data_IF_855839981819
#
_entry.id   IF_855839981819
#
_cell.length_a   1.000
_cell.length_b   1.000
_cell.length_c   1.000
_cell.angle_alpha   90.00
_cell.angle_beta   90.00
_cell.angle_gamma   90.00
#
_symmetry.space_group_name_H-M   'P 1'
#
loop_
_entity.id
_entity.type
_entity.pdbx_description
1 polymer ?
#
# COMPACT_ATOMS: atom_id res chain seq x y z
N UNK A 1 1.50 -22.97 -9.20
CA UNK A 1 2.19 -23.96 -10.32
C UNK A 1 3.02 -23.66 -10.79
N UNK A 2 3.52 -24.38 -11.67
CA UNK A 2 4.90 -23.93 -11.80
C UNK A 2 5.13 -22.88 -12.63
N UNK A 3 4.10 -22.42 -13.58
CA UNK A 3 3.51 -20.83 -13.81
C UNK A 3 3.93 -20.06 -12.92
N UNK A 4 3.34 -19.83 -12.02
CA UNK A 4 3.13 -18.66 -10.80
C UNK A 4 4.26 -18.44 -9.88
N UNK A 5 4.78 -19.72 -9.59
CA UNK A 5 6.09 -19.76 -8.61
C UNK A 5 7.15 -18.93 -9.86
N UNK A 6 7.00 -19.47 -11.11
CA UNK A 6 8.50 -18.68 -12.27
C UNK A 6 7.67 -17.44 -12.09
N UNK A 7 6.66 -16.95 -11.62
CA UNK A 7 6.27 -15.17 -11.97
C UNK A 7 6.69 -14.94 -10.61
N UNK A 8 6.04 -15.58 -9.76
CA UNK A 8 7.05 -14.83 -8.49
C UNK A 8 8.33 -14.65 -8.79
N UNK A 9 8.93 -15.66 -8.90
CA UNK A 9 10.59 -15.13 -9.63
C UNK A 9 11.26 -14.31 -9.86
N UNK A 10 10.45 -14.53 -10.95
CA UNK A 10 10.69 -12.77 -11.77
C UNK A 10 10.45 -11.60 -11.29
N UNK A 11 9.12 -12.01 -10.88
CA UNK A 11 8.68 -10.22 -10.14
C UNK A 11 9.50 -10.10 -9.32
N UNK A 12 9.72 -11.20 -8.63
CA UNK A 12 11.05 -10.93 -7.13
C UNK A 12 12.54 -10.61 -7.48
N UNK A 13 12.81 -10.83 -8.83
CA UNK A 13 14.32 -10.38 -9.43
C UNK A 13 13.75 -9.08 -9.45
N UNK A 14 12.55 -8.31 -10.43
CA UNK A 14 12.45 -7.41 -10.87
C UNK A 14 12.24 -6.43 -9.39
N UNK A 15 11.30 -6.56 -8.44
CA UNK A 15 11.26 -5.66 -7.69
C UNK A 15 12.27 -5.64 -6.71
N UNK A 16 13.75 -6.55 -6.34
CA UNK A 16 14.68 -7.72 -5.44
C UNK A 16 13.89 -7.48 -3.93
N UNK A 17 12.79 -8.02 -4.36
CA UNK A 17 12.10 -8.60 -3.02
C UNK A 17 11.29 -10.14 -3.17
N UNK A 18 10.56 -10.43 -1.46
CA UNK A 18 9.86 -11.51 -2.02
C UNK A 18 8.64 -10.96 -2.68
N UNK A 19 7.50 -11.93 -3.17
CA UNK A 19 6.42 -11.74 -4.01
C UNK A 19 5.42 -12.84 -3.78
N UNK A 20 4.35 -12.59 -3.53
CA UNK A 20 3.06 -13.87 -3.43
C UNK A 20 2.18 -12.99 -4.56
N UNK A 21 1.89 -14.11 -5.30
CA UNK A 21 0.66 -13.84 -6.43
C UNK A 21 -0.96 -14.08 -5.75
N UNK A 22 -1.02 -13.30 -6.30
CA UNK A 22 -3.20 -13.21 -5.26
C UNK A 22 -3.97 -12.91 -6.66
N UNK A 23 -4.95 -13.14 -6.32
CA UNK A 23 -6.60 -13.34 -7.28
C UNK A 23 -6.90 -11.76 -7.81
N UNK A 24 -6.29 -10.77 -6.94
CA UNK A 24 -6.80 -9.05 -7.35
C UNK A 24 -5.31 -8.04 -6.74
N UNK A 25 -5.23 -6.98 -6.81
CA UNK A 25 -4.61 -6.10 -5.98
C UNK A 25 -5.58 -5.76 -4.67
N UNK A 26 -6.84 -5.86 -4.93
CA UNK A 26 -7.50 -5.61 -3.98
C UNK A 26 -7.39 -6.61 -2.57
N UNK A 27 -7.48 -7.99 -2.92
CA UNK A 27 -7.03 -9.27 -2.34
C UNK A 27 -5.40 -8.84 -1.65
N UNK A 28 -4.49 -8.01 -2.45
CA UNK A 28 -3.18 -8.34 -1.75
C UNK A 28 -3.56 -6.64 -0.83
N UNK A 29 -4.35 -5.65 -0.97
CA UNK A 29 -4.21 -4.69 0.12
C UNK A 29 -4.90 -5.57 1.81
N UNK A 30 -6.06 -6.13 0.92
CA UNK A 30 -6.77 -7.17 2.37
C UNK A 30 -5.64 -8.04 3.21
N UNK A 31 -4.88 -8.72 2.55
CA UNK A 31 -3.57 -9.77 3.72
C UNK A 31 -2.98 -8.60 3.62
N UNK A 32 -2.01 -7.41 3.38
CA UNK A 32 -1.47 -6.96 3.81
C UNK A 32 -1.99 -5.97 5.03
N UNK A 33 -3.51 -5.58 5.12
CA UNK A 33 -4.04 -5.39 6.51
C UNK A 33 -4.12 -6.13 7.32
N UNK A 34 -4.09 -7.38 7.44
CA UNK A 34 -4.58 -8.69 8.12
C UNK A 34 -3.04 -8.93 8.84
N UNK A 35 -1.67 -8.69 7.69
CA UNK A 35 -0.54 -8.52 8.13
C UNK A 35 0.14 -7.83 8.94
N UNK A 36 -0.48 -6.72 9.07
CA UNK A 36 -0.11 -5.26 9.76
C UNK A 36 -1.20 -5.87 11.05
N UNK A 37 -1.84 -6.52 11.46
CA UNK A 37 -2.58 -6.38 12.65
C UNK A 37 -4.01 -5.51 12.98
N UNK A 38 -4.49 -5.75 11.57
CA UNK A 38 -5.31 -5.16 11.80
C UNK A 38 -6.86 -5.52 12.00
N UNK A 39 -7.53 -4.85 13.25
CA UNK A 39 -8.68 -5.62 13.83
C UNK A 39 -9.95 -4.81 14.03
N UNK A 40 -10.98 -5.24 14.37
CA UNK A 40 -12.65 -4.57 14.32
C UNK A 40 -12.24 -3.48 15.07
N UNK A 41 -12.58 -2.04 14.51
CA UNK A 41 -12.42 -0.62 15.13
C UNK A 41 -10.99 -0.12 15.10
N UNK A 42 -10.64 -0.44 14.84
CA UNK A 42 -8.74 -0.12 14.28
C UNK A 42 -8.80 1.07 13.17
N UNK A 43 -8.25 1.89 13.35
CA UNK A 43 -8.27 3.18 12.34
C UNK A 43 -7.52 2.99 11.04
N UNK A 44 -7.36 3.29 10.04
CA UNK A 44 -6.33 2.65 9.18
C UNK A 44 -6.12 3.94 7.85
N UNK A 45 -5.09 4.87 7.81
CA UNK A 45 -5.03 6.34 7.00
C UNK A 45 -4.77 5.95 5.71
N UNK A 46 -5.55 6.38 4.82
CA UNK A 46 -5.84 5.95 3.35
C UNK A 46 -6.05 7.63 2.91
N UNK A 47 -5.10 7.37 1.08
CA UNK A 47 -5.54 8.24 0.30
C UNK A 47 -6.77 8.30 -0.01
N UNK A 48 -7.50 9.58 -0.72
CA UNK A 48 -8.99 9.70 -0.73
C UNK A 48 -8.92 9.91 -2.28
N UNK A 49 -7.82 10.50 -2.85
CA UNK A 49 -8.35 10.40 -4.31
C UNK A 49 -7.55 8.96 -4.80
N UNK A 50 -8.26 8.30 -4.84
CA UNK A 50 -7.60 6.99 -5.43
C UNK A 50 -8.56 6.30 -5.86
N UNK A 51 -9.16 4.60 -6.71
CA UNK A 51 -9.95 3.50 -6.77
C UNK A 51 -10.24 2.88 -5.43
N UNK A 52 -11.52 2.40 -5.25
CA UNK A 52 -11.93 2.37 -4.02
C UNK A 52 -11.40 0.47 -3.30
N UNK A 53 -10.51 0.23 -4.07
CA UNK A 53 -9.84 -0.85 -3.98
C UNK A 53 -8.48 -1.08 -2.52
N UNK A 54 -8.36 0.79 -2.30
CA UNK A 54 -7.15 0.81 -1.88
C UNK A 54 -7.99 0.74 0.01
N UNK A 55 -9.24 1.63 -0.45
CA UNK A 55 -10.06 1.46 1.10
C UNK A 55 -11.10 0.33 1.55
N UNK A 56 -11.76 -0.34 0.37
CA UNK A 56 -12.76 -1.09 1.00
C UNK A 56 -12.05 -2.33 1.73
N UNK A 57 -10.83 -2.88 1.38
CA UNK A 57 -10.31 -4.19 2.35
C UNK A 57 -10.67 -3.49 3.86
N UNK A 58 -10.27 -2.29 3.97
CA UNK A 58 -10.26 -1.86 5.84
C UNK A 58 -11.34 -2.18 6.32
N UNK A 59 -12.77 -2.01 5.50
CA UNK A 59 -14.02 -1.68 5.91
C UNK A 59 -14.71 -3.32 5.71
N UNK A 60 -13.67 -4.65 5.04
CA UNK A 60 -13.70 -6.13 5.14
C UNK A 60 -13.30 -6.57 6.72
N UNK A 61 -12.31 -5.57 7.65
CA UNK A 61 -11.85 -5.85 8.84
C UNK A 61 -12.53 -5.65 9.56
N UNK A 62 -13.82 -5.18 9.52
CA UNK A 62 -14.66 -4.18 10.38
C UNK A 62 -13.99 -2.70 11.30
N UNK A 63 -12.70 -2.49 10.42
CA UNK A 63 -11.87 -1.20 10.69
C UNK A 63 -12.54 0.18 9.51
N UNK A 64 -12.08 1.32 10.21
CA UNK A 64 -12.28 2.58 9.63
C UNK A 64 -11.39 3.41 8.79
N UNK A 65 -11.41 3.65 7.44
CA UNK A 65 -10.71 4.18 6.42
C UNK A 65 -11.06 6.15 7.40
N UNK A 66 -9.49 6.25 7.33
CA UNK A 66 -9.32 7.96 7.53
C UNK A 66 -8.60 8.65 6.24
N UNK A 67 -9.82 9.04 5.86
CA UNK A 67 -9.17 9.70 4.38
C UNK A 67 -8.42 10.81 4.47
N UNK A 68 -7.59 10.99 3.84
CA UNK A 68 -6.19 12.13 3.83
C UNK A 68 -6.19 12.34 2.21
N UNK A 69 -6.42 13.94 2.38
CA UNK A 69 -6.60 14.67 1.03
C UNK A 69 -5.47 14.55 0.55
N UNK A 70 -5.28 15.30 -1.03
CA UNK A 70 -4.04 14.71 -1.75
C UNK A 70 -3.08 16.59 -1.96
N UNK A 71 -1.68 16.08 -1.82
CA UNK A 71 -1.09 17.36 -2.23
C UNK A 71 -1.21 17.98 -3.98
N UNK A 72 -1.02 19.10 -3.94
CA UNK A 72 -1.12 19.95 -5.21
C UNK A 72 -0.24 19.59 -6.51
N UNK A 73 0.88 19.08 -6.16
CA UNK A 73 2.10 18.54 -7.45
C UNK A 73 1.95 17.14 -7.95
N UNK A 74 1.42 16.17 -6.71
CA UNK A 74 1.34 14.71 -7.43
C UNK A 74 0.14 14.25 -7.40
N UNK A 75 -0.66 15.00 -6.62
CA UNK A 75 -2.28 14.82 -6.08
C UNK A 75 -2.28 13.78 -5.85
N UNK A 76 -1.29 12.58 -4.84
CA UNK A 76 -1.12 11.97 -4.04
C UNK A 76 -1.49 12.25 -2.79
N UNK A 77 -1.48 11.41 -1.30
CA UNK A 77 -1.87 11.64 0.14
C UNK A 77 -0.59 12.65 0.34
N UNK A 78 -1.11 14.02 1.19
CA UNK A 78 -0.56 14.67 1.41
C UNK A 78 0.17 14.43 2.92
N UNK A 79 1.29 14.90 2.82
CA UNK A 79 2.20 14.58 4.46
C UNK A 79 1.68 15.17 5.33
N UNK A 80 1.57 16.38 5.37
CA UNK A 80 0.92 17.41 6.20
C UNK A 80 -0.18 17.19 7.20
N UNK A 81 -1.59 16.74 5.90
CA UNK A 81 -2.48 16.18 6.18
C UNK A 81 -2.59 14.65 7.06
N UNK A 82 -1.40 13.81 6.98
CA UNK A 82 -1.16 12.54 7.12
C UNK A 82 -1.01 13.21 8.72
N UNK A 83 0.04 13.49 8.90
CA UNK A 83 0.46 14.00 9.93
C UNK A 83 -0.41 14.55 11.18
N UNK A 84 -1.12 15.20 10.72
CA UNK A 84 -2.40 15.68 11.18
C UNK A 84 -3.34 15.07 11.84
N UNK A 85 -3.41 14.13 10.65
CA UNK A 85 -4.71 13.26 11.17
C UNK A 85 -4.19 12.04 12.52
N UNK A 86 -3.03 11.72 11.77
CA UNK A 86 -2.49 10.50 12.83
C UNK A 86 -2.25 11.21 14.67
N UNK A 87 -1.80 12.36 14.83
CA UNK A 87 -1.75 13.33 16.06
C UNK A 87 -3.59 13.50 16.65
N UNK A 88 -4.09 13.55 15.50
CA UNK A 88 -5.69 13.60 16.24
C UNK A 88 -6.36 12.91 16.07
N UNK A 89 -6.26 11.82 15.49
CA UNK A 89 -6.99 10.37 15.98
C UNK A 89 -6.37 9.76 17.40
N UNK A 90 -5.03 10.25 17.56
CA UNK A 90 -3.81 9.64 18.94
C UNK A 90 -4.85 10.71 19.62
N UNK A 91 -5.18 11.66 19.52
CA UNK A 91 -5.68 12.48 20.45
C UNK A 91 -7.20 12.26 21.09
N UNK A 92 -8.49 11.70 19.88
CA UNK A 92 -9.50 11.72 19.97
C UNK A 92 -9.57 9.83 20.58
N UNK A 93 -9.07 8.36 19.67
CA UNK A 93 -9.41 7.46 20.08
C UNK A 93 -8.27 7.05 21.10
N UNK A 94 -6.95 7.90 21.36
CA UNK A 94 -6.37 7.19 22.72
C UNK A 94 -4.93 6.10 21.84
N UNK A 95 -5.10 5.72 20.38
CA UNK A 95 -4.56 5.17 19.35
C UNK A 95 -4.56 5.40 18.57
N UNK A 96 -2.74 5.25 17.82
CA UNK A 96 -2.64 5.52 16.52
C UNK A 96 -2.99 4.69 15.56
N UNK A 97 -3.25 5.35 14.63
CA UNK A 97 -3.90 4.74 13.45
C UNK A 97 -2.85 3.00 13.07
N UNK A 98 -3.69 2.24 12.49
CA UNK A 98 -2.66 1.05 12.21
C UNK A 98 -1.72 0.88 11.41
N UNK A 99 -2.52 1.56 9.84
CA UNK A 99 -1.61 1.59 8.92
C UNK A 99 -1.74 2.78 8.39
N UNK A 100 -1.01 3.08 7.66
CA UNK A 100 -0.65 3.99 6.18
C UNK A 100 -1.13 3.70 5.23
N UNK A 101 -2.17 3.94 3.95
CA UNK A 101 -2.24 3.14 2.53
C UNK A 101 -1.91 4.55 1.32
N UNK A 102 -0.76 4.55 1.13
CA UNK A 102 -0.35 5.44 0.03
C UNK A 102 -0.61 5.07 -1.71
N UNK A 103 -1.37 5.93 -1.99
CA UNK A 103 -1.20 5.49 -3.70
C UNK A 103 -0.04 6.34 -4.73
N UNK A 104 0.06 5.26 -5.25
CA UNK A 104 0.97 5.77 -6.65
C UNK A 104 0.16 5.96 -7.94
N UNK A 105 -0.61 7.15 -7.55
CA UNK A 105 -1.94 7.50 -8.61
C UNK A 105 -1.36 7.78 -10.20
N UNK A 106 -2.03 6.69 -10.85
CA UNK A 106 -1.52 7.33 -12.41
C UNK A 106 0.18 6.80 -12.23
N UNK A 107 0.29 6.17 -11.63
CA UNK A 107 1.71 5.55 -11.50
C UNK A 107 3.21 6.52 -11.01
N UNK A 108 2.55 8.47 -10.90
CA UNK A 108 3.35 8.82 -10.15
C UNK A 108 3.72 8.41 -8.87
N UNK A 109 4.85 8.44 -8.18
CA UNK A 109 5.11 8.42 -7.21
C UNK A 109 4.52 9.93 -6.19
N UNK A 110 4.68 9.18 -4.74
CA UNK A 110 3.87 10.14 -3.92
C UNK A 110 4.96 10.40 -2.96
N UNK A 111 4.73 11.73 -2.13
CA UNK A 111 5.98 12.25 -1.52
C UNK A 111 6.51 11.57 -0.31
N UNK A 112 7.00 10.16 -0.76
CA UNK A 112 7.35 8.78 -0.25
C UNK A 112 8.24 9.05 0.75
N UNK A 113 9.59 10.26 0.79
CA UNK A 113 10.56 10.52 1.61
C UNK A 113 10.09 11.59 3.02
N UNK A 114 8.84 11.94 3.07
CA UNK A 114 7.82 12.70 3.40
C UNK A 114 6.85 11.30 4.47
N UNK A 115 6.54 10.79 3.66
CA UNK A 115 5.52 9.93 4.29
C UNK A 115 6.09 8.95 5.02
N UNK A 116 6.91 8.07 4.68
CA UNK A 116 8.39 7.21 5.24
C UNK A 116 8.53 8.12 6.87
N UNK A 117 9.17 9.08 6.93
CA UNK A 117 9.61 9.75 7.84
C UNK A 117 8.19 9.74 9.12
N UNK A 118 7.40 10.23 8.32
CA UNK A 118 6.35 10.37 9.05
C UNK A 118 5.95 8.76 9.58
N UNK A 119 5.44 7.95 8.80
CA UNK A 119 5.30 6.40 9.45
C UNK A 119 6.67 6.16 10.19
N UNK A 120 7.69 6.33 10.18
CA UNK A 120 8.70 5.65 11.16
C UNK A 120 8.71 6.53 12.34
N UNK A 121 8.48 7.81 12.08
CA UNK A 121 8.48 8.49 13.60
C UNK A 121 7.44 8.30 14.69
N UNK A 122 5.92 7.54 14.21
CA UNK A 122 4.84 7.24 14.99
C UNK A 122 4.90 5.48 14.86
N UNK A 123 5.74 4.69 14.37
CA UNK A 123 5.78 3.57 14.35
C UNK A 123 4.63 2.90 14.04
N UNK A 124 3.93 3.74 12.09
CA UNK A 124 2.79 2.89 12.04
C UNK A 124 3.70 2.28 10.19
N UNK A 125 2.93 0.81 10.49
CA UNK A 125 3.16 0.11 9.07
C UNK A 125 2.69 1.12 7.78
N UNK A 126 3.43 1.14 6.63
CA UNK A 126 2.92 1.94 5.37
C UNK A 126 2.93 0.37 4.40
N UNK A 127 1.51 0.57 3.52
CA UNK A 127 1.17 -0.51 2.69
C UNK A 127 1.45 0.26 1.16
N UNK A 128 2.11 0.17 0.49
CA UNK A 128 2.22 0.81 -0.58
C UNK A 128 0.68 0.41 -1.96
N UNK A 129 0.06 1.23 -1.74
CA UNK A 129 -0.91 0.69 -3.07
C UNK A 129 -0.13 1.28 -4.61
N UNK A 130 0.67 0.78 -5.06
CA UNK A 130 0.95 0.70 -6.46
C UNK A 130 0.54 -0.22 -7.51
N UNK A 131 -0.76 -0.34 -7.29
CA UNK A 131 -1.45 -1.15 -8.78
C UNK A 131 -1.53 -0.12 -9.73
N UNK A 132 -0.83 1.00 -9.67
CA UNK A 132 -0.86 1.46 -11.41
C UNK A 132 0.96 2.12 -11.06
N UNK A 133 1.76 1.67 -10.46
CA UNK A 133 3.10 2.02 -10.35
C UNK A 133 4.11 1.22 -10.92
N UNK A 134 3.81 0.10 -11.34
CA UNK A 134 4.57 -0.96 -11.81
C UNK A 134 5.39 -0.99 -12.83
N UNK A 135 7.01 -0.54 -12.25
CA UNK A 135 7.63 0.07 -13.31
C UNK A 135 8.22 1.67 -13.46
N UNK A 136 7.74 2.25 -12.20
CA UNK A 136 7.94 3.61 -12.13
C UNK A 136 8.92 3.35 -10.89
N UNK A 137 9.62 4.62 -10.88
CA UNK A 137 10.74 4.80 -9.93
C UNK A 137 10.80 5.62 -8.95
N UNK A 138 11.10 5.97 -7.66
CA UNK A 138 11.50 7.04 -7.30
C UNK A 138 13.11 6.54 -6.67
N UNK A 139 14.05 7.67 -6.79
CA UNK A 139 14.98 7.99 -6.45
C UNK A 139 15.66 6.49 -7.18
N UNK A 140 15.21 6.14 -8.17
CA UNK A 140 16.13 4.92 -8.73
C UNK A 140 15.53 3.47 -8.46
N UNK A 141 14.78 3.33 -7.25
CA UNK A 141 14.12 2.47 -6.47
C UNK A 141 12.50 2.37 -7.18
N UNK A 142 12.07 1.17 -6.94
CA UNK A 142 10.59 0.62 -7.81
C UNK A 142 9.58 1.05 -6.69
N UNK A 143 8.43 1.70 -6.98
CA UNK A 143 7.24 1.42 -6.14
C UNK A 143 7.12 0.57 -5.82
N UNK A 144 5.83 0.27 -4.74
CA UNK A 144 5.68 -1.08 -4.32
C UNK A 144 6.93 -1.25 -3.41
N UNK A 145 8.05 -0.82 -3.05
CA UNK A 145 8.97 -1.62 -2.56
C UNK A 145 9.77 -0.34 -1.35
N UNK A 146 9.26 0.57 -1.06
CA UNK A 146 9.28 1.40 0.07
C UNK A 146 8.94 0.83 1.21
N UNK A 147 7.64 0.41 1.38
CA UNK A 147 6.62 0.25 2.95
C UNK A 147 7.02 -1.14 3.26
N UNK A 148 6.33 -1.59 4.24
CA UNK A 148 6.39 -2.87 4.80
C UNK A 148 6.16 -3.99 3.76
N UNK A 149 5.12 -3.64 2.96
CA UNK A 149 4.33 -4.25 1.83
C UNK A 149 3.88 -3.03 0.61
N UNK A 150 3.94 -3.91 -0.20
CA UNK A 150 3.88 -3.40 -1.83
C UNK A 150 2.88 -3.68 -2.34
N UNK A 151 1.84 -3.69 -3.22
CA UNK A 151 0.70 -3.92 -3.64
C UNK A 151 0.55 -3.67 -5.21
N UNK A 152 0.44 -4.77 -6.00
CA UNK A 152 0.90 -4.67 -7.82
C UNK A 152 -0.95 -5.27 -8.02
N UNK A 153 -1.39 -4.43 -9.47
CA UNK A 153 -2.56 -5.46 -10.07
C UNK A 153 -1.96 -5.47 -11.35
N UNK A 154 -2.31 -6.41 -11.90
CA UNK A 154 -2.50 -7.54 -13.21
C UNK A 154 -3.82 -7.07 -13.50
N UNK A 155 -5.03 -6.33 -13.52
CA UNK A 155 -6.43 -6.21 -13.76
C UNK A 155 -6.41 -5.95 -15.43
N UNK A 156 -7.58 -5.81 -16.13
CA UNK A 156 -7.38 -5.65 -17.56
C UNK A 156 -7.46 -4.17 -17.99
N UNK A 157 -7.17 -3.35 -17.43
CA UNK A 157 -6.95 -1.85 -17.51
C UNK A 157 -5.54 -1.26 -17.01
N UNK A 158 -4.60 -2.45 -16.21
CA UNK A 158 -3.21 -1.75 -16.19
C UNK A 158 -2.37 -1.36 -16.78
N UNK A 159 -1.32 -1.53 -16.86
CA UNK A 159 -0.11 -1.29 -17.90
C UNK A 159 0.46 -2.73 -18.13
N UNK A 160 0.45 -4.01 -17.36
CA UNK A 160 1.11 -4.78 -17.89
C UNK A 160 -0.50 -5.66 -16.83
N UNK A 161 -0.54 -6.38 -17.97
CA UNK A 161 -1.91 -7.14 -17.21
C UNK A 161 -2.12 -8.75 -17.70
N UNK A 162 -2.56 -9.69 -16.62
CA UNK A 162 -2.73 -11.40 -16.82
C UNK A 162 -4.27 -11.05 -17.38
N UNK A 163 -5.33 -10.34 -17.33
CA UNK A 163 -6.36 -10.07 -17.33
C UNK A 163 -7.12 -9.91 -16.07
N UNK A 164 -6.77 -10.56 -15.35
CA UNK A 164 -6.55 -10.47 -13.78
C UNK A 164 -5.94 -10.80 -12.86
N UNK A 165 -5.63 -10.33 -11.33
CA UNK A 165 -4.58 -10.76 -10.80
C UNK A 165 -4.05 -9.59 -10.14
N UNK A 166 -3.16 -10.01 -8.94
CA UNK A 166 -2.29 -8.68 -8.15
C UNK A 166 -1.09 -9.76 -7.80
N UNK A 167 -0.08 -8.81 -7.21
CA UNK A 167 0.60 -9.66 -5.98
C UNK A 167 1.20 -9.04 -5.01
N UNK A 168 1.42 -9.05 -4.00
CA UNK A 168 1.66 -8.52 -2.65
C UNK A 168 3.41 -8.51 -2.58
N UNK A 169 4.07 -7.45 -2.57
CA UNK A 169 5.51 -7.76 -2.54
C UNK A 169 5.78 -7.03 -0.80
N UNK A 170 6.46 -8.37 -0.13
CA UNK A 170 6.86 -8.33 1.10
C UNK A 170 8.61 -7.61 1.43
N UNK A 171 8.75 -6.54 2.00
CA UNK A 171 9.98 -6.03 2.29
C UNK A 171 10.81 -7.54 2.99
N UNK A 172 9.73 -8.04 4.51
CA UNK A 172 10.79 -8.97 5.44
C UNK A 172 10.27 -10.19 4.50
N UNK A 173 11.13 -11.01 4.93
CA UNK A 173 11.23 -12.79 4.29
C UNK A 173 10.22 -13.12 5.10
N UNK A 174 9.81 -13.08 6.26
CA UNK A 174 8.67 -13.75 7.17
C UNK A 174 7.69 -13.52 6.97
N UNK A 175 7.19 -12.18 6.30
CA UNK A 175 6.02 -11.61 6.02
C UNK A 175 5.51 -12.79 4.69
N UNK A 176 6.28 -13.47 4.08
CA UNK A 176 5.79 -14.01 2.76
C UNK A 176 5.15 -15.38 2.88
N UNK A 177 5.11 -15.71 4.36
CA UNK A 177 5.04 -17.21 4.81
C UNK A 177 3.82 -16.79 5.60
#
# INVERSE_FOLDING_TARGET
GPNVNAFEEDLGRFVNGKVVCLSAGTAAVHLALIACGVQPGDEVCVQSFTFCASSHPITYLGAKPVFIDSERETWNMDPELLERAIIERKKVTGKYPKAIIPVALYGMPYKIDRIMEIADRYGIPVIEDAAEGMGSRFNGQVLGTFGRFGVLSFNGNKMITTSGGGALICQKAEDAN
#
